data_IF_661088470095
#
_entry.id   IF_661088470095
#
_cell.length_a   1.000
_cell.length_b   1.000
_cell.length_c   1.000
_cell.angle_alpha   90.00
_cell.angle_beta   90.00
_cell.angle_gamma   90.00
#
_symmetry.space_group_name_H-M   'P 1'
#
loop_
_entity.id
_entity.type
_entity.pdbx_description
1 polymer ?
2 non-polymer ?
3 non-polymer ?
4 non-polymer ?
5 non-polymer ?
6 non-polymer ?
7 non-polymer ?
8 non-polymer ?
9 water ?
#
# COMPACT_ATOMS: atom_id res chain seq x y z
N UNK A 2 27.50 -10.60 1.55
CA UNK A 2 27.18 -11.12 2.88
C UNK A 2 25.69 -11.00 3.18
N UNK A 3 25.02 -12.14 3.32
CA UNK A 3 23.57 -12.16 3.52
C UNK A 3 23.17 -11.37 4.77
N UNK A 4 23.81 -11.64 5.90
CA UNK A 4 23.53 -10.93 7.14
C UNK A 4 23.72 -9.43 6.97
N UNK A 5 24.83 -9.04 6.37
CA UNK A 5 25.15 -7.63 6.15
C UNK A 5 24.18 -6.99 5.16
N UNK A 6 23.75 -7.78 4.18
CA UNK A 6 22.81 -7.30 3.16
C UNK A 6 21.40 -7.20 3.73
N UNK A 7 21.02 -8.19 4.53
CA UNK A 7 19.71 -8.18 5.19
C UNK A 7 19.56 -6.91 6.02
N UNK A 8 20.59 -6.59 6.80
CA UNK A 8 20.57 -5.39 7.61
C UNK A 8 20.45 -4.14 6.74
N UNK A 9 21.18 -4.13 5.63
CA UNK A 9 21.14 -3.02 4.68
C UNK A 9 19.72 -2.82 4.17
N UNK A 10 19.15 -3.86 3.57
CA UNK A 10 17.80 -3.80 3.03
C UNK A 10 16.78 -3.42 4.10
N UNK A 11 16.91 -4.02 5.27
CA UNK A 11 16.01 -3.73 6.39
C UNK A 11 15.98 -2.25 6.70
N UNK A 12 17.14 -1.60 6.61
CA UNK A 12 17.24 -0.17 6.86
C UNK A 12 16.61 0.63 5.74
N UNK A 13 16.85 0.21 4.50
CA UNK A 13 16.28 0.87 3.34
C UNK A 13 14.76 0.82 3.36
N UNK A 14 14.22 -0.32 3.80
CA UNK A 14 12.78 -0.49 3.91
C UNK A 14 12.18 0.45 4.95
N UNK A 15 12.83 0.51 6.11
CA UNK A 15 12.38 1.39 7.17
C UNK A 15 12.53 2.84 6.74
N UNK A 16 13.52 3.10 5.90
CA UNK A 16 13.76 4.44 5.39
C UNK A 16 12.61 4.93 4.52
N UNK A 17 12.28 4.13 3.51
CA UNK A 17 11.24 4.51 2.55
C UNK A 17 9.84 4.35 3.14
N UNK A 18 9.61 3.25 3.85
CA UNK A 18 8.30 2.97 4.43
C UNK A 18 7.79 4.17 5.23
N UNK A 19 8.70 4.90 5.85
CA UNK A 19 8.34 6.10 6.60
C UNK A 19 8.02 7.26 5.68
N UNK A 20 8.85 7.45 4.66
CA UNK A 20 8.61 8.48 3.66
C UNK A 20 7.26 8.28 2.99
N UNK A 21 7.07 7.08 2.43
CA UNK A 21 5.82 6.75 1.74
C UNK A 21 4.59 6.91 2.64
N UNK A 22 4.73 6.49 3.89
CA UNK A 22 3.65 6.62 4.86
C UNK A 22 3.20 8.07 5.01
N UNK A 23 4.06 8.99 4.60
CA UNK A 23 3.76 10.42 4.70
C UNK A 23 3.22 10.98 3.39
N UNK A 24 3.81 10.56 2.28
CA UNK A 24 3.35 11.00 0.97
C UNK A 24 1.93 10.53 0.71
N UNK A 25 1.47 9.54 1.48
CA UNK A 25 0.13 9.01 1.35
C UNK A 25 -0.78 9.57 2.45
N UNK A 26 -0.22 9.70 3.66
CA UNK A 26 -0.95 10.25 4.78
C UNK A 26 -1.34 11.70 4.50
N UNK A 27 -0.52 12.40 3.74
CA UNK A 27 -0.80 13.78 3.35
C UNK A 27 -1.75 13.80 2.16
N UNK A 28 -1.48 12.95 1.18
CA UNK A 28 -2.30 12.87 -0.02
C UNK A 28 -3.75 12.54 0.32
N UNK A 29 -3.96 11.43 1.01
CA UNK A 29 -5.30 11.00 1.41
C UNK A 29 -6.00 12.06 2.27
N UNK A 30 -5.21 12.94 2.88
CA UNK A 30 -5.77 13.98 3.72
C UNK A 30 -6.13 15.22 2.92
N UNK A 31 -5.40 15.47 1.83
CA UNK A 31 -5.69 16.61 0.98
C UNK A 31 -6.92 16.33 0.11
N UNK A 32 -7.16 15.06 -0.15
CA UNK A 32 -8.28 14.65 -1.00
C UNK A 32 -9.60 14.62 -0.23
N UNK A 33 -9.56 14.09 0.98
CA UNK A 33 -10.75 14.09 1.83
C UNK A 33 -11.18 15.53 2.07
N UNK A 34 -10.27 16.46 1.80
CA UNK A 34 -10.56 17.89 1.94
C UNK A 34 -11.38 18.39 0.75
N UNK A 35 -10.92 18.09 -0.45
CA UNK A 35 -11.62 18.49 -1.67
C UNK A 35 -13.07 18.02 -1.66
N UNK A 36 -13.27 16.77 -1.26
CA UNK A 36 -14.61 16.22 -1.17
C UNK A 36 -15.38 16.91 -0.05
N UNK A 37 -14.70 17.22 1.04
CA UNK A 37 -15.33 17.82 2.21
C UNK A 37 -15.75 19.26 1.95
N UNK A 38 -14.97 19.96 1.13
CA UNK A 38 -15.29 21.34 0.80
C UNK A 38 -16.39 21.38 -0.26
N UNK A 39 -16.35 20.41 -1.17
CA UNK A 39 -17.36 20.30 -2.22
C UNK A 39 -18.71 19.96 -1.61
N UNK A 40 -18.72 19.05 -0.66
CA UNK A 40 -19.95 18.67 0.02
C UNK A 40 -20.56 19.84 0.78
N UNK A 41 -19.70 20.72 1.28
CA UNK A 41 -20.17 21.90 2.01
C UNK A 41 -20.82 22.93 1.10
N UNK A 42 -20.21 23.17 -0.05
CA UNK A 42 -20.80 24.07 -1.05
C UNK A 42 -22.10 23.48 -1.57
N UNK A 43 -22.09 22.17 -1.79
CA UNK A 43 -23.28 21.46 -2.25
C UNK A 43 -24.42 21.62 -1.24
N UNK A 44 -24.17 21.25 0.00
CA UNK A 44 -25.15 21.40 1.07
C UNK A 44 -25.66 22.84 1.16
N UNK A 45 -24.85 23.78 0.69
CA UNK A 45 -25.21 25.19 0.68
C UNK A 45 -26.18 25.51 -0.45
N UNK A 46 -25.80 25.13 -1.67
CA UNK A 46 -26.63 25.36 -2.85
C UNK A 46 -28.05 24.88 -2.63
N UNK A 47 -28.20 23.78 -1.91
CA UNK A 47 -29.51 23.24 -1.58
C UNK A 47 -30.22 24.15 -0.59
N UNK A 48 -29.52 24.50 0.49
CA UNK A 48 -30.07 25.39 1.50
C UNK A 48 -30.45 26.73 0.89
N UNK A 49 -29.91 27.00 -0.30
CA UNK A 49 -30.18 28.24 -1.00
C UNK A 49 -31.35 28.08 -1.96
N UNK A 50 -31.38 26.93 -2.63
CA UNK A 50 -32.48 26.62 -3.55
C UNK A 50 -33.77 26.35 -2.78
N UNK A 51 -33.64 25.78 -1.59
CA UNK A 51 -34.80 25.53 -0.74
C UNK A 51 -35.39 26.85 -0.25
N UNK A 52 -34.53 27.78 0.15
CA UNK A 52 -34.96 29.07 0.64
C UNK A 52 -35.55 29.92 -0.48
N UNK A 53 -35.05 29.72 -1.70
CA UNK A 53 -35.64 30.35 -2.87
C UNK A 53 -37.02 29.76 -3.12
N UNK A 54 -37.12 28.45 -2.97
CA UNK A 54 -38.37 27.73 -3.20
C UNK A 54 -39.45 28.23 -2.25
N UNK A 55 -39.05 28.71 -1.08
CA UNK A 55 -39.99 29.23 -0.10
C UNK A 55 -40.04 30.76 -0.16
N UNK A 56 -39.11 31.36 -0.90
CA UNK A 56 -39.09 32.81 -1.08
C UNK A 56 -40.06 33.21 -2.17
N UNK A 57 -40.07 32.45 -3.26
CA UNK A 57 -41.04 32.65 -4.33
C UNK A 57 -42.39 32.08 -3.93
N UNK A 58 -42.36 31.11 -3.02
CA UNK A 58 -43.57 30.45 -2.53
C UNK A 58 -44.47 31.45 -1.82
N UNK A 59 -43.87 32.28 -0.99
CA UNK A 59 -44.63 33.28 -0.24
C UNK A 59 -45.11 34.41 -1.16
N UNK A 60 -44.31 34.71 -2.18
CA UNK A 60 -44.66 35.76 -3.13
C UNK A 60 -45.99 35.46 -3.79
N UNK A 61 -46.18 34.21 -4.18
CA UNK A 61 -47.46 33.75 -4.72
C UNK A 61 -48.58 33.98 -3.71
N UNK A 62 -48.25 33.77 -2.44
CA UNK A 62 -49.22 33.88 -1.35
C UNK A 62 -49.67 35.32 -1.14
N UNK A 63 -49.00 36.25 -1.81
CA UNK A 63 -49.35 37.66 -1.68
C UNK A 63 -50.05 38.21 -2.92
N UNK A 64 -49.51 37.87 -4.10
CA UNK A 64 -50.14 38.27 -5.36
C UNK A 64 -51.57 37.76 -5.44
N UNK A 65 -51.79 36.55 -4.93
CA UNK A 65 -53.13 36.00 -4.83
C UNK A 65 -53.97 36.90 -3.93
N UNK A 66 -53.38 37.28 -2.80
CA UNK A 66 -54.05 38.15 -1.84
C UNK A 66 -54.41 39.50 -2.45
N UNK A 67 -53.74 39.86 -3.53
CA UNK A 67 -54.00 41.13 -4.20
C UNK A 67 -55.00 40.97 -5.34
N UNK A 68 -54.87 39.89 -6.10
CA UNK A 68 -55.78 39.60 -7.20
C UNK A 68 -57.22 39.43 -6.71
N UNK A 69 -57.37 38.75 -5.57
CA UNK A 69 -58.69 38.50 -5.00
C UNK A 69 -59.32 39.78 -4.46
N UNK A 70 -58.55 40.54 -3.70
CA UNK A 70 -59.04 41.76 -3.07
C UNK A 70 -59.30 42.86 -4.10
N UNK A 71 -59.12 42.54 -5.37
CA UNK A 71 -59.32 43.50 -6.45
C UNK A 71 -60.28 42.93 -7.50
N UNK A 72 -60.79 41.73 -7.23
CA UNK A 72 -61.69 41.06 -8.16
C UNK A 72 -62.56 40.02 -7.44
N UNK B 2 19.77 -23.82 2.94
CA UNK B 2 18.53 -23.56 2.23
C UNK B 2 18.33 -22.07 1.99
N UNK B 3 19.42 -21.35 1.73
CA UNK B 3 19.36 -19.91 1.48
C UNK B 3 18.41 -19.57 0.34
N UNK B 4 18.80 -19.97 -0.87
CA UNK B 4 17.99 -19.68 -2.05
C UNK B 4 16.52 -20.09 -1.85
N UNK B 5 16.30 -21.09 -1.00
CA UNK B 5 14.96 -21.57 -0.70
C UNK B 5 14.23 -20.60 0.20
N UNK B 6 14.84 -20.24 1.32
CA UNK B 6 14.26 -19.29 2.26
C UNK B 6 13.93 -17.96 1.56
N UNK B 7 14.74 -17.59 0.59
CA UNK B 7 14.51 -16.38 -0.18
C UNK B 7 13.32 -16.55 -1.11
N UNK B 8 13.28 -17.68 -1.82
CA UNK B 8 12.21 -17.95 -2.77
C UNK B 8 10.87 -18.04 -2.06
N UNK B 9 10.86 -18.68 -0.89
CA UNK B 9 9.64 -18.80 -0.10
C UNK B 9 9.08 -17.42 0.23
N UNK B 10 9.96 -16.53 0.66
CA UNK B 10 9.56 -15.16 1.00
C UNK B 10 9.09 -14.37 -0.23
N UNK B 11 9.71 -14.63 -1.38
CA UNK B 11 9.31 -13.95 -2.60
C UNK B 11 7.93 -14.39 -3.03
N UNK B 12 7.63 -15.66 -2.81
CA UNK B 12 6.32 -16.22 -3.15
C UNK B 12 5.26 -15.71 -2.19
N UNK B 13 5.60 -15.68 -0.91
CA UNK B 13 4.70 -15.15 0.10
C UNK B 13 4.39 -13.70 -0.19
N UNK B 14 5.41 -12.94 -0.57
CA UNK B 14 5.22 -11.53 -0.93
C UNK B 14 4.27 -11.41 -2.11
N UNK B 15 4.60 -12.07 -3.21
CA UNK B 15 3.78 -12.02 -4.42
C UNK B 15 2.34 -12.44 -4.16
N UNK B 16 2.18 -13.42 -3.27
CA UNK B 16 0.85 -13.90 -2.88
C UNK B 16 0.11 -12.82 -2.08
N UNK B 17 0.75 -12.29 -1.05
CA UNK B 17 0.15 -11.26 -0.22
C UNK B 17 -0.10 -9.97 -1.00
N UNK B 18 0.86 -9.60 -1.85
CA UNK B 18 0.72 -8.40 -2.67
C UNK B 18 -0.54 -8.46 -3.53
N UNK B 19 -0.87 -9.64 -4.02
CA UNK B 19 -2.05 -9.83 -4.86
C UNK B 19 -3.33 -9.56 -4.08
N UNK B 20 -3.51 -10.28 -2.97
CA UNK B 20 -4.69 -10.11 -2.12
C UNK B 20 -4.81 -8.68 -1.60
N UNK B 21 -3.68 -8.05 -1.32
CA UNK B 21 -3.66 -6.66 -0.89
C UNK B 21 -4.19 -5.73 -1.98
N UNK B 22 -3.94 -6.11 -3.23
CA UNK B 22 -4.34 -5.32 -4.38
C UNK B 22 -5.82 -5.48 -4.70
N UNK B 23 -6.35 -6.67 -4.46
CA UNK B 23 -7.74 -6.96 -4.79
C UNK B 23 -8.71 -6.57 -3.68
N UNK B 24 -8.20 -6.46 -2.46
CA UNK B 24 -9.00 -6.00 -1.33
C UNK B 24 -9.07 -4.47 -1.35
N UNK B 25 -8.02 -3.86 -1.87
CA UNK B 25 -7.96 -2.41 -1.99
C UNK B 25 -8.90 -1.92 -3.09
N UNK B 26 -8.84 -2.57 -4.24
CA UNK B 26 -9.68 -2.19 -5.37
C UNK B 26 -11.15 -2.27 -5.01
N UNK B 27 -11.53 -3.30 -4.27
CA UNK B 27 -12.91 -3.44 -3.81
C UNK B 27 -13.28 -2.32 -2.84
N UNK B 28 -12.51 -2.21 -1.76
CA UNK B 28 -12.78 -1.22 -0.72
C UNK B 28 -13.01 0.17 -1.31
N UNK B 29 -12.05 0.64 -2.11
CA UNK B 29 -12.17 1.95 -2.74
C UNK B 29 -13.37 2.01 -3.68
N UNK B 30 -13.55 0.97 -4.49
CA UNK B 30 -14.64 0.93 -5.47
C UNK B 30 -16.00 1.12 -4.78
N UNK B 31 -16.15 0.54 -3.60
CA UNK B 31 -17.42 0.63 -2.87
C UNK B 31 -17.54 1.99 -2.18
N UNK B 32 -16.47 2.44 -1.56
CA UNK B 32 -16.48 3.73 -0.87
C UNK B 32 -16.77 4.84 -1.86
N UNK B 33 -16.20 4.73 -3.05
CA UNK B 33 -16.49 5.69 -4.12
C UNK B 33 -17.97 5.62 -4.47
N UNK B 34 -18.46 4.41 -4.72
CA UNK B 34 -19.87 4.21 -5.02
C UNK B 34 -20.76 4.88 -3.97
N UNK B 35 -20.52 4.54 -2.70
CA UNK B 35 -21.28 5.12 -1.60
C UNK B 35 -21.34 6.64 -1.72
N UNK B 36 -20.17 7.26 -1.90
CA UNK B 36 -20.09 8.71 -2.02
C UNK B 36 -20.85 9.20 -3.25
N UNK B 37 -20.76 8.46 -4.35
CA UNK B 37 -21.49 8.81 -5.56
C UNK B 37 -23.00 8.79 -5.31
N UNK B 38 -23.46 7.79 -4.55
CA UNK B 38 -24.87 7.67 -4.22
C UNK B 38 -25.35 8.92 -3.49
N UNK B 39 -24.60 9.33 -2.47
CA UNK B 39 -24.97 10.49 -1.66
C UNK B 39 -24.93 11.79 -2.45
N UNK B 40 -23.97 11.89 -3.36
CA UNK B 40 -23.83 13.07 -4.19
C UNK B 40 -24.92 13.10 -5.26
N UNK B 41 -25.43 11.92 -5.61
CA UNK B 41 -26.53 11.81 -6.56
C UNK B 41 -27.85 12.21 -5.92
N UNK B 42 -28.17 11.58 -4.79
CA UNK B 42 -29.39 11.90 -4.04
C UNK B 42 -29.46 13.39 -3.78
N UNK B 43 -28.38 13.95 -3.25
CA UNK B 43 -28.32 15.38 -2.98
C UNK B 43 -28.55 16.18 -4.26
N UNK B 44 -27.87 15.78 -5.33
CA UNK B 44 -28.04 16.42 -6.63
C UNK B 44 -29.50 16.50 -7.04
N UNK B 45 -30.21 15.38 -6.94
CA UNK B 45 -31.63 15.32 -7.27
C UNK B 45 -32.41 16.32 -6.43
N UNK B 46 -32.13 16.33 -5.13
CA UNK B 46 -32.79 17.25 -4.21
C UNK B 46 -32.64 18.69 -4.68
N UNK B 47 -31.52 18.96 -5.36
CA UNK B 47 -31.26 20.30 -5.88
C UNK B 47 -32.12 20.60 -7.11
N UNK B 48 -32.09 19.68 -8.08
CA UNK B 48 -32.89 19.84 -9.28
C UNK B 48 -34.38 19.95 -8.96
N UNK B 49 -34.83 19.13 -8.02
CA UNK B 49 -36.22 19.15 -7.59
C UNK B 49 -36.58 20.50 -6.99
N UNK B 50 -35.62 21.10 -6.28
CA UNK B 50 -35.82 22.40 -5.67
C UNK B 50 -35.76 23.54 -6.69
N UNK B 51 -34.87 23.41 -7.66
CA UNK B 51 -34.73 24.41 -8.72
C UNK B 51 -35.98 24.46 -9.60
N UNK B 52 -36.47 23.29 -10.01
CA UNK B 52 -37.67 23.21 -10.81
C UNK B 52 -38.87 23.75 -10.05
N UNK B 53 -38.79 23.69 -8.72
CA UNK B 53 -39.87 24.19 -7.86
C UNK B 53 -39.87 25.71 -7.85
N UNK B 54 -38.69 26.30 -7.65
CA UNK B 54 -38.56 27.75 -7.67
C UNK B 54 -38.94 28.36 -9.01
N UNK B 55 -38.45 27.75 -10.09
CA UNK B 55 -38.76 28.20 -11.43
C UNK B 55 -40.25 28.06 -11.72
N UNK B 56 -40.86 27.03 -11.14
CA UNK B 56 -42.30 26.81 -11.27
C UNK B 56 -43.08 27.98 -10.69
N UNK B 57 -42.75 28.36 -9.46
CA UNK B 57 -43.43 29.46 -8.79
C UNK B 57 -43.18 30.78 -9.51
N UNK B 58 -41.94 30.99 -9.95
CA UNK B 58 -41.60 32.21 -10.68
C UNK B 58 -42.51 32.40 -11.89
N UNK B 59 -42.84 31.30 -12.57
CA UNK B 59 -43.78 31.35 -13.68
C UNK B 59 -45.08 31.99 -13.22
N UNK B 60 -45.59 31.52 -12.09
CA UNK B 60 -46.81 32.06 -11.50
C UNK B 60 -46.64 33.54 -11.19
N UNK B 61 -45.60 33.87 -10.43
CA UNK B 61 -45.35 35.26 -10.03
C UNK B 61 -45.35 36.19 -11.25
N UNK B 62 -44.96 35.66 -12.40
CA UNK B 62 -44.93 36.46 -13.63
C UNK B 62 -46.32 36.73 -14.18
N UNK B 63 -47.08 35.65 -14.41
CA UNK B 63 -48.42 35.77 -14.97
C UNK B 63 -49.40 36.31 -13.94
N UNK B 64 -49.19 35.97 -12.68
CA UNK B 64 -50.04 36.44 -11.60
C UNK B 64 -49.91 37.96 -11.44
N UNK B 65 -48.76 38.49 -11.82
CA UNK B 65 -48.53 39.94 -11.79
C UNK B 65 -49.25 40.60 -12.97
N UNK B 66 -49.19 39.94 -14.13
CA UNK B 66 -49.86 40.46 -15.32
C UNK B 66 -51.36 40.55 -15.12
N UNK B 67 -51.87 39.79 -14.16
CA UNK B 67 -53.28 39.87 -13.80
C UNK B 67 -53.52 41.04 -12.86
N UNK B 68 -52.57 41.30 -11.98
CA UNK B 68 -52.63 42.48 -11.12
C UNK B 68 -52.54 43.74 -11.96
N UNK B 69 -51.87 43.65 -13.11
CA UNK B 69 -51.76 44.76 -14.04
C UNK B 69 -53.02 44.88 -14.88
N UNK B 70 -53.36 43.79 -15.58
CA UNK B 70 -54.54 43.77 -16.44
C UNK B 70 -55.78 44.25 -15.69
N UNK B 71 -55.91 43.81 -14.44
CA UNK B 71 -57.03 44.22 -13.60
C UNK B 71 -56.91 45.69 -13.22
N UNK B 72 -55.80 46.05 -12.58
CA UNK B 72 -55.55 47.44 -12.20
C UNK B 72 -55.21 48.29 -13.41
N UNK C 1 -18.05 23.99 -7.81
CA UNK C 1 -17.46 22.66 -8.03
C UNK C 1 -18.37 21.55 -7.50
N UNK C 2 -19.06 20.86 -8.39
CA UNK C 2 -19.95 19.77 -7.99
C UNK C 2 -19.22 18.67 -7.24
N UNK C 3 -19.87 18.14 -6.21
CA UNK C 3 -19.31 17.03 -5.46
C UNK C 3 -19.09 15.81 -6.35
N UNK C 4 -20.00 15.60 -7.29
CA UNK C 4 -19.89 14.51 -8.25
C UNK C 4 -18.71 14.75 -9.18
N UNK C 5 -18.42 16.02 -9.44
CA UNK C 5 -17.28 16.39 -10.27
C UNK C 5 -16.00 16.32 -9.45
N UNK C 6 -16.13 16.54 -8.14
CA UNK C 6 -14.99 16.45 -7.23
C UNK C 6 -14.68 15.00 -6.93
N UNK C 7 -15.72 14.19 -6.81
CA UNK C 7 -15.56 12.76 -6.56
C UNK C 7 -14.90 12.06 -7.74
N UNK C 8 -15.39 12.36 -8.94
CA UNK C 8 -14.82 11.77 -10.15
C UNK C 8 -13.39 12.26 -10.35
N UNK C 9 -13.16 13.52 -10.00
CA UNK C 9 -11.84 14.10 -10.16
C UNK C 9 -10.82 13.33 -9.32
N UNK C 10 -11.22 12.99 -8.10
CA UNK C 10 -10.39 12.21 -7.20
C UNK C 10 -10.17 10.79 -7.73
N UNK C 11 -11.18 10.25 -8.41
CA UNK C 11 -11.11 8.88 -8.88
C UNK C 11 -10.09 8.72 -10.02
N UNK C 12 -10.00 9.73 -10.87
CA UNK C 12 -9.00 9.71 -11.94
C UNK C 12 -7.61 9.85 -11.34
N UNK C 13 -7.49 10.73 -10.35
CA UNK C 13 -6.22 10.95 -9.67
C UNK C 13 -5.77 9.68 -8.96
N UNK C 14 -6.68 9.06 -8.20
CA UNK C 14 -6.35 7.83 -7.48
C UNK C 14 -5.92 6.73 -8.45
N UNK C 15 -6.75 6.50 -9.47
CA UNK C 15 -6.49 5.42 -10.42
C UNK C 15 -5.12 5.58 -11.07
N UNK C 16 -4.71 6.82 -11.31
CA UNK C 16 -3.41 7.09 -11.94
C UNK C 16 -2.27 6.89 -10.94
N UNK C 17 -2.38 7.56 -9.79
CA UNK C 17 -1.37 7.46 -8.74
C UNK C 17 -1.18 6.02 -8.27
N UNK C 18 -2.28 5.34 -8.00
CA UNK C 18 -2.24 3.95 -7.59
C UNK C 18 -1.52 3.09 -8.63
N UNK C 19 -1.67 3.47 -9.89
CA UNK C 19 -1.01 2.77 -10.99
C UNK C 19 0.49 3.02 -10.98
N UNK C 20 0.89 4.23 -10.59
CA UNK C 20 2.30 4.59 -10.54
C UNK C 20 2.98 3.93 -9.34
N UNK C 21 2.31 3.96 -8.20
CA UNK C 21 2.85 3.36 -6.98
C UNK C 21 3.14 1.87 -7.13
N UNK C 22 2.19 1.13 -7.73
CA UNK C 22 2.38 -0.29 -7.98
C UNK C 22 3.64 -0.56 -8.78
N UNK C 23 3.77 0.11 -9.92
CA UNK C 23 4.93 -0.05 -10.79
C UNK C 23 6.22 0.16 -10.02
N UNK C 24 6.30 1.29 -9.31
CA UNK C 24 7.49 1.63 -8.54
C UNK C 24 7.78 0.58 -7.46
N UNK C 25 6.74 0.17 -6.75
CA UNK C 25 6.89 -0.80 -5.67
C UNK C 25 7.40 -2.14 -6.20
N UNK C 26 6.85 -2.58 -7.33
CA UNK C 26 7.27 -3.85 -7.92
C UNK C 26 8.74 -3.82 -8.30
N UNK C 27 9.18 -2.71 -8.90
CA UNK C 27 10.57 -2.56 -9.29
C UNK C 27 11.49 -2.47 -8.08
N UNK C 28 10.99 -1.84 -7.02
CA UNK C 28 11.78 -1.69 -5.80
C UNK C 28 12.09 -3.04 -5.17
N UNK C 29 11.05 -3.82 -4.93
CA UNK C 29 11.20 -5.14 -4.30
C UNK C 29 12.00 -6.08 -5.20
N UNK C 30 11.90 -5.88 -6.51
CA UNK C 30 12.71 -6.65 -7.45
C UNK C 30 14.18 -6.43 -7.18
N UNK C 31 14.57 -5.16 -7.03
CA UNK C 31 15.96 -4.82 -6.77
C UNK C 31 16.47 -5.39 -5.46
N UNK C 32 15.63 -5.31 -4.42
CA UNK C 32 16.01 -5.79 -3.09
C UNK C 32 16.16 -7.31 -3.06
N UNK C 33 15.16 -8.01 -3.61
CA UNK C 33 15.24 -9.45 -3.72
C UNK C 33 16.49 -9.84 -4.51
N UNK C 34 16.87 -8.98 -5.46
CA UNK C 34 18.08 -9.20 -6.26
C UNK C 34 19.33 -9.11 -5.40
N UNK C 35 19.46 -8.02 -4.65
CA UNK C 35 20.60 -7.83 -3.76
C UNK C 35 20.80 -9.05 -2.87
N UNK C 36 19.74 -9.44 -2.18
CA UNK C 36 19.78 -10.58 -1.27
C UNK C 36 20.15 -11.87 -1.99
N UNK C 37 19.56 -12.07 -3.16
CA UNK C 37 19.85 -13.25 -3.96
C UNK C 37 21.34 -13.37 -4.29
N UNK C 38 21.94 -12.25 -4.68
CA UNK C 38 23.37 -12.22 -4.99
C UNK C 38 24.20 -12.56 -3.76
N UNK C 39 23.82 -11.96 -2.63
CA UNK C 39 24.52 -12.20 -1.38
C UNK C 39 24.36 -13.65 -0.94
N UNK C 40 23.19 -14.22 -1.20
CA UNK C 40 22.92 -15.60 -0.85
C UNK C 40 23.84 -16.56 -1.62
N UNK C 41 23.88 -16.40 -2.94
CA UNK C 41 24.74 -17.21 -3.79
C UNK C 41 26.20 -17.04 -3.38
N UNK C 42 26.55 -15.81 -3.04
CA UNK C 42 27.91 -15.48 -2.60
C UNK C 42 28.25 -16.31 -1.36
N UNK C 43 27.35 -16.29 -0.39
CA UNK C 43 27.48 -17.10 0.80
C UNK C 43 27.53 -18.59 0.45
N UNK C 44 26.69 -18.97 -0.51
CA UNK C 44 26.63 -20.34 -0.99
C UNK C 44 27.97 -20.83 -1.54
N UNK C 45 28.61 -19.97 -2.33
CA UNK C 45 29.90 -20.30 -2.92
C UNK C 45 30.94 -20.52 -1.83
N UNK C 46 30.97 -19.63 -0.85
CA UNK C 46 31.91 -19.72 0.24
C UNK C 46 31.80 -21.08 0.94
N UNK C 47 30.58 -21.45 1.31
CA UNK C 47 30.33 -22.72 1.97
C UNK C 47 30.73 -23.87 1.05
N UNK C 48 30.51 -23.68 -0.24
CA UNK C 48 30.86 -24.69 -1.25
C UNK C 48 32.36 -24.95 -1.30
N UNK C 49 33.15 -23.88 -1.39
CA UNK C 49 34.59 -24.01 -1.48
C UNK C 49 35.21 -24.44 -0.15
N UNK C 50 34.64 -23.95 0.95
CA UNK C 50 35.13 -24.31 2.28
C UNK C 50 35.03 -25.81 2.49
N UNK C 51 33.94 -26.39 2.00
CA UNK C 51 33.75 -27.84 2.09
C UNK C 51 34.72 -28.58 1.18
N UNK C 52 35.08 -27.97 0.06
CA UNK C 52 36.07 -28.55 -0.84
C UNK C 52 37.41 -28.75 -0.15
N UNK C 53 37.89 -27.69 0.50
CA UNK C 53 39.15 -27.75 1.24
C UNK C 53 39.14 -28.93 2.19
N UNK C 54 38.08 -29.04 2.98
CA UNK C 54 37.94 -30.11 3.96
C UNK C 54 38.06 -31.49 3.34
N UNK C 55 37.22 -31.76 2.35
CA UNK C 55 37.21 -33.07 1.71
C UNK C 55 38.51 -33.30 0.94
N UNK C 56 39.16 -32.22 0.54
CA UNK C 56 40.44 -32.32 -0.15
C UNK C 56 41.55 -32.72 0.82
N UNK C 57 41.49 -32.17 2.03
CA UNK C 57 42.43 -32.55 3.07
C UNK C 57 42.17 -33.98 3.53
N UNK C 58 40.90 -34.35 3.59
CA UNK C 58 40.52 -35.70 3.96
C UNK C 58 41.08 -36.69 2.95
N UNK C 59 41.07 -36.31 1.68
CA UNK C 59 41.64 -37.14 0.63
C UNK C 59 43.14 -37.31 0.82
N UNK C 60 43.82 -36.20 1.14
CA UNK C 60 45.25 -36.22 1.37
C UNK C 60 45.60 -37.08 2.58
N UNK C 61 44.75 -37.04 3.60
CA UNK C 61 44.97 -37.81 4.82
C UNK C 61 45.05 -39.31 4.55
N UNK C 62 44.05 -39.83 3.84
CA UNK C 62 44.01 -41.25 3.52
C UNK C 62 44.87 -41.58 2.30
N UNK C 63 45.51 -40.56 1.74
CA UNK C 63 46.47 -40.75 0.66
C UNK C 63 47.83 -41.04 1.26
N UNK C 64 48.21 -40.24 2.25
CA UNK C 64 49.45 -40.44 2.99
C UNK C 64 49.38 -41.73 3.77
N UNK C 65 48.23 -41.97 4.42
CA UNK C 65 48.02 -43.19 5.19
C UNK C 65 48.14 -44.42 4.30
N UNK C 66 47.63 -44.32 3.08
CA UNK C 66 47.74 -45.39 2.10
C UNK C 66 49.19 -45.66 1.75
N UNK C 67 50.08 -44.76 2.16
CA UNK C 67 51.50 -44.87 1.85
C UNK C 67 52.33 -45.14 3.11
N UNK C 68 51.74 -44.92 4.28
CA UNK C 68 52.40 -45.21 5.54
C UNK C 68 52.44 -46.73 5.78
N UNK C 69 51.46 -47.43 5.22
CA UNK C 69 51.35 -48.88 5.38
C UNK C 69 52.51 -49.61 4.70
N UNK C 70 52.71 -49.33 3.42
CA UNK C 70 53.79 -49.96 2.65
C UNK C 70 55.15 -49.50 3.16
N UNK C 71 55.14 -48.56 4.09
CA UNK C 71 56.37 -48.00 4.65
C UNK C 71 56.89 -48.87 5.78
N UNK D 3 -24.01 15.43 0.92
CA UNK D 3 -24.25 15.25 2.34
C UNK D 3 -22.98 14.80 3.05
N UNK D 4 -22.74 15.31 4.25
CA UNK D 4 -21.47 15.10 4.94
C UNK D 4 -21.44 13.87 5.86
N UNK D 5 -22.61 13.32 6.15
CA UNK D 5 -22.67 12.10 6.95
C UNK D 5 -22.07 10.94 6.17
N UNK D 6 -22.09 11.04 4.85
CA UNK D 6 -21.49 10.03 4.00
C UNK D 6 -19.97 10.11 4.04
N UNK D 7 -19.46 11.34 4.03
CA UNK D 7 -18.01 11.56 4.12
C UNK D 7 -17.46 11.19 5.48
N UNK D 8 -18.11 11.67 6.54
CA UNK D 8 -17.67 11.39 7.90
C UNK D 8 -17.61 9.89 8.13
N UNK D 9 -18.55 9.17 7.54
CA UNK D 9 -18.60 7.72 7.64
C UNK D 9 -17.39 7.10 6.96
N UNK D 10 -17.05 7.63 5.78
CA UNK D 10 -15.96 7.09 4.98
C UNK D 10 -14.59 7.26 5.65
N UNK D 11 -14.27 8.49 6.07
CA UNK D 11 -12.97 8.76 6.66
C UNK D 11 -12.71 7.90 7.90
N UNK D 12 -13.73 7.76 8.74
CA UNK D 12 -13.59 6.95 9.95
C UNK D 12 -13.38 5.49 9.59
N UNK D 13 -13.90 5.08 8.44
CA UNK D 13 -13.69 3.72 7.94
C UNK D 13 -12.29 3.58 7.39
N UNK D 14 -11.80 4.63 6.74
CA UNK D 14 -10.46 4.64 6.16
C UNK D 14 -9.38 4.46 7.19
N UNK D 15 -9.44 5.24 8.25
CA UNK D 15 -8.40 5.24 9.27
C UNK D 15 -8.42 3.95 10.10
N UNK D 16 -9.61 3.47 10.42
CA UNK D 16 -9.74 2.22 11.15
C UNK D 16 -9.08 1.07 10.39
N UNK D 17 -9.11 1.17 9.06
CA UNK D 17 -8.50 0.18 8.19
C UNK D 17 -7.03 0.48 7.96
N UNK D 18 -6.72 1.75 7.72
CA UNK D 18 -5.35 2.20 7.51
C UNK D 18 -4.49 1.84 8.70
N UNK D 19 -5.03 2.04 9.90
CA UNK D 19 -4.32 1.69 11.13
C UNK D 19 -4.06 0.20 11.18
N UNK D 20 -5.12 -0.59 11.05
CA UNK D 20 -5.02 -2.04 11.08
C UNK D 20 -4.07 -2.55 9.99
N UNK D 21 -3.99 -1.82 8.89
CA UNK D 21 -3.13 -2.20 7.77
C UNK D 21 -1.65 -2.00 8.07
N UNK D 22 -1.31 -0.89 8.72
CA UNK D 22 0.08 -0.61 9.07
C UNK D 22 0.60 -1.61 10.10
N UNK D 23 -0.19 -1.89 11.13
CA UNK D 23 0.21 -2.81 12.18
C UNK D 23 0.45 -4.21 11.62
N UNK D 24 -0.43 -4.65 10.72
CA UNK D 24 -0.34 -5.98 10.14
C UNK D 24 0.83 -6.08 9.16
N UNK D 25 1.11 -4.97 8.48
CA UNK D 25 2.22 -4.90 7.54
C UNK D 25 3.56 -4.93 8.27
N UNK D 26 3.73 -4.02 9.22
CA UNK D 26 4.95 -3.93 10.00
C UNK D 26 5.25 -5.28 10.65
N UNK D 27 4.20 -5.91 11.18
CA UNK D 27 4.33 -7.22 11.79
C UNK D 27 4.80 -8.24 10.76
N UNK D 28 4.29 -8.12 9.55
CA UNK D 28 4.58 -9.07 8.48
C UNK D 28 6.04 -8.99 8.02
N UNK D 29 6.53 -7.77 7.80
CA UNK D 29 7.91 -7.56 7.36
C UNK D 29 8.92 -8.02 8.41
N UNK D 30 8.65 -7.71 9.67
CA UNK D 30 9.54 -8.07 10.77
C UNK D 30 9.69 -9.59 10.87
N UNK D 31 8.60 -10.30 10.63
CA UNK D 31 8.63 -11.76 10.66
C UNK D 31 9.42 -12.34 9.50
N UNK D 32 9.24 -11.77 8.31
CA UNK D 32 10.00 -12.20 7.13
C UNK D 32 11.49 -11.91 7.33
N UNK D 33 11.78 -10.75 7.90
CA UNK D 33 13.16 -10.39 8.21
C UNK D 33 13.73 -11.36 9.23
N UNK D 34 12.89 -11.79 10.16
CA UNK D 34 13.28 -12.78 11.15
C UNK D 34 13.62 -14.09 10.47
N UNK D 35 12.70 -14.59 9.64
CA UNK D 35 12.91 -15.82 8.89
C UNK D 35 14.26 -15.80 8.20
N UNK D 36 14.47 -14.79 7.36
CA UNK D 36 15.71 -14.66 6.59
C UNK D 36 16.94 -14.58 7.49
N UNK D 37 16.85 -13.77 8.54
CA UNK D 37 17.95 -13.63 9.50
C UNK D 37 18.38 -14.98 10.07
N UNK D 38 17.40 -15.81 10.41
CA UNK D 38 17.67 -17.12 10.98
C UNK D 38 18.34 -18.03 9.94
N UNK D 39 17.82 -18.03 8.72
CA UNK D 39 18.37 -18.84 7.64
C UNK D 39 19.83 -18.47 7.38
N UNK D 40 20.12 -17.17 7.42
CA UNK D 40 21.48 -16.70 7.20
C UNK D 40 22.42 -17.15 8.32
N UNK D 41 22.02 -16.91 9.57
CA UNK D 41 22.83 -17.31 10.72
C UNK D 41 23.17 -18.80 10.66
N UNK D 42 22.18 -19.60 10.29
CA UNK D 42 22.38 -21.03 10.13
C UNK D 42 23.42 -21.33 9.05
N UNK D 43 23.41 -20.53 7.99
CA UNK D 43 24.40 -20.65 6.95
C UNK D 43 25.79 -20.22 7.44
N UNK D 44 25.83 -19.14 8.20
CA UNK D 44 27.07 -18.67 8.81
C UNK D 44 27.64 -19.74 9.73
N UNK D 45 26.80 -20.27 10.61
CA UNK D 45 27.21 -21.35 11.50
C UNK D 45 27.75 -22.51 10.68
N UNK D 46 27.09 -22.79 9.57
CA UNK D 46 27.50 -23.88 8.68
C UNK D 46 28.84 -23.59 8.04
N UNK D 47 29.07 -22.32 7.70
CA UNK D 47 30.35 -21.91 7.10
C UNK D 47 31.45 -21.95 8.16
N UNK D 48 31.19 -21.29 9.28
CA UNK D 48 32.14 -21.25 10.39
C UNK D 48 32.58 -22.65 10.79
N UNK D 49 31.66 -23.61 10.69
CA UNK D 49 31.96 -24.99 11.04
C UNK D 49 32.86 -25.67 10.01
N UNK D 50 32.50 -25.54 8.73
CA UNK D 50 33.27 -26.15 7.66
C UNK D 50 34.69 -25.61 7.63
N UNK D 51 34.88 -24.39 8.13
CA UNK D 51 36.20 -23.80 8.26
C UNK D 51 36.99 -24.47 9.38
N UNK D 52 36.36 -24.60 10.54
CA UNK D 52 36.98 -25.24 11.69
C UNK D 52 37.36 -26.67 11.37
N UNK D 53 36.57 -27.30 10.50
CA UNK D 53 36.81 -28.68 10.11
C UNK D 53 37.81 -28.75 8.96
N UNK D 54 38.22 -27.59 8.46
CA UNK D 54 39.22 -27.54 7.39
C UNK D 54 40.61 -27.41 7.96
N UNK D 55 40.82 -26.40 8.80
CA UNK D 55 42.08 -26.23 9.49
C UNK D 55 42.37 -27.46 10.35
N UNK D 56 41.32 -28.06 10.88
CA UNK D 56 41.43 -29.29 11.65
C UNK D 56 42.08 -30.39 10.81
N UNK D 57 41.54 -30.61 9.62
CA UNK D 57 42.09 -31.59 8.70
C UNK D 57 43.49 -31.21 8.23
N UNK D 58 43.78 -29.91 8.21
CA UNK D 58 45.05 -29.42 7.70
C UNK D 58 46.21 -29.72 8.64
N UNK D 59 46.00 -29.49 9.94
CA UNK D 59 47.02 -29.77 10.93
C UNK D 59 47.32 -31.26 10.96
N UNK D 60 46.30 -32.07 10.66
CA UNK D 60 46.45 -33.51 10.62
C UNK D 60 47.41 -33.94 9.51
N UNK D 61 47.18 -33.47 8.30
CA UNK D 61 48.05 -33.80 7.18
C UNK D 61 49.47 -33.25 7.38
N UNK D 62 49.56 -32.08 8.00
CA UNK D 62 50.85 -31.50 8.35
C UNK D 62 51.63 -32.46 9.25
N UNK D 63 50.91 -33.10 10.18
CA UNK D 63 51.52 -34.02 11.13
C UNK D 63 51.81 -35.37 10.48
N UNK D 64 50.89 -35.82 9.65
CA UNK D 64 51.05 -37.11 8.97
C UNK D 64 52.20 -37.07 7.96
N UNK D 65 52.31 -35.98 7.21
CA UNK D 65 53.39 -35.83 6.24
C UNK D 65 54.72 -35.75 6.95
N UNK D 66 54.70 -35.28 8.20
CA UNK D 66 55.89 -35.21 9.03
C UNK D 66 56.24 -36.59 9.55
N UNK D 67 55.22 -37.36 9.91
CA UNK D 67 55.40 -38.73 10.39
C UNK D 67 55.92 -39.61 9.27
N UNK D 68 55.46 -39.35 8.05
CA UNK D 68 55.89 -40.12 6.89
C UNK D 68 57.34 -39.83 6.54
N UNK D 69 57.73 -38.56 6.68
CA UNK D 69 59.10 -38.15 6.38
C UNK D 69 60.10 -38.76 7.35
N UNK D 70 59.97 -38.39 8.62
CA UNK D 70 60.88 -38.88 9.65
C UNK D 70 60.95 -40.40 9.67
N UNK D 71 59.84 -41.04 9.30
CA UNK D 71 59.78 -42.49 9.23
C UNK D 71 60.55 -43.02 8.01
N UNK D 72 61.78 -43.47 8.25
CA UNK D 72 62.63 -43.96 7.17
C UNK D 72 62.94 -42.86 6.16
X LIG E 1 3.90 7.65 -0.81
X LIG E 1 3.13 6.62 -1.45
X LIG E 1 2.44 5.76 -0.38
X LIG E 1 1.49 4.91 -1.00
X LIG E 1 1.56 3.58 -0.49
X LIG E 1 2.19 2.71 -1.57
X LIG E 1 3.20 3.48 -2.21
X LIG E 1 3.96 2.74 -3.15
X LIG E 1 4.91 3.68 -3.88
X LIG E 1 6.13 2.98 -4.13
X LIG E 1 7.21 3.86 -4.42
X LIG E 1 8.43 3.36 -3.66
X LIG E 1 8.17 2.02 -3.22
X LIG E 1 9.27 1.48 -2.49
X LIG E 1 8.78 0.36 -1.58
X LIG E 1 8.15 0.92 -0.43
X LIG E 1 7.88 -0.08 0.55
X LIG E 1 7.35 0.56 1.83
X LIG E 1 6.15 1.28 1.57
X LIG E 1 5.29 1.30 2.70
X LIG E 1 4.14 2.28 2.45
X LIG E 1 3.73 2.16 1.08
X LIG F 1 -0.16 9.58 13.31
X LIG G 1 -1.80 -0.48 1.85
X LIG G 1 -2.26 -1.82 2.02
X LIG G 1 -1.76 -2.36 3.36
X LIG G 1 -2.05 -3.75 3.46
X LIG G 1 -1.46 -4.32 4.62
X LIG G 1 -1.40 -5.84 4.48
X LIG G 1 -0.27 -6.32 5.20
X LIG G 1 0.34 -7.42 4.55
X LIG G 1 1.82 -7.10 4.36
X LIG G 1 2.27 -7.71 3.15
X LIG G 1 3.09 -6.84 2.39
X LIG G 1 2.83 -7.08 0.91
X LIG G 1 2.88 -5.83 0.23
X LIG G 1 1.74 -5.63 -0.59
X LIG G 1 1.33 -4.16 -0.52
X LIG G 1 0.01 -3.99 -1.05
X LIG G 1 -0.44 -2.65 -0.88
X LIG G 1 -1.73 -2.43 -1.66
X LIG G 1 -2.12 -1.06 -1.55
X LIG H 1 -6.45 -9.66 5.90
X LIG I 1 20.96 -29.56 -2.45
X LIG J 1 -6.31 -3.94 -13.61
X LIG K 1 2.35 -0.06 -2.83
X LIG K 1 1.56 -0.35 -3.99
X LIG K 1 0.14 0.15 -3.78
X LIG K 1 0.13 1.56 -3.57
X LIG K 1 -0.96 2.18 -4.24
X LIG K 1 -1.46 3.37 -3.43
X LIG K 1 -2.09 4.31 -4.29
X LIG K 1 -3.19 4.95 -3.65
X LIG K 1 -2.95 6.46 -3.63
X LIG K 1 -1.92 6.73 -2.68
X LIG K 1 -1.11 7.85 -3.06
X LIG K 1 0.05 8.00 -2.09
X LIG K 1 1.11 8.71 -2.73
X LIG L 1 -12.44 1.24 -10.79
X LIG L 1 -12.51 1.42 -9.38
X LIG L 1 -11.70 2.65 -8.98
X LIG L 1 -12.14 3.12 -7.71
X LIG L 1 -11.49 4.33 -7.34
X LIG L 1 -12.28 5.02 -6.24
X LIG L 1 -11.50 6.09 -5.68
X LIG L 1 -12.03 6.52 -4.42
X LIG L 1 -10.91 7.13 -3.60
X LIG L 1 -11.40 7.51 -2.31
X LIG L 1 -10.36 8.09 -1.51
X LIG L 1 -10.97 8.72 -0.27
X LIG L 1 -9.96 9.43 0.44
X LIG M 1 12.00 -7.83 1.99
X LIG N 1 -2.76 0.52 4.23
X LIG N 1 -2.81 1.86 3.72
X LIG N 1 -4.20 2.44 3.95
X LIG N 1 -5.18 1.67 3.25
X LIG N 1 -7.47 1.48 2.54
X LIG N 1 -6.50 2.08 3.56
X LIG N 1 -7.54 0.06 2.71
X LIG N 1 -8.40 -1.96 1.68
X LIG N 1 -7.79 -0.57 1.46
X LIG N 1 -7.72 -2.62 2.75
X LIG N 1 -8.66 -4.14 4.35
X LIG N 1 -8.21 -3.95 2.90
X LIG N 1 -9.33 -5.39 4.50
X LIG N 1 -9.70 -6.75 6.45
X LIG N 1 -10.04 -5.46 5.73
X LIG N 1 -8.28 -6.81 6.65
X LIG O 1 -2.42 -13.88 9.08
X LIG O 1 -3.66 -13.77 9.78
X LIG O 1 -1.67 -12.55 9.16
X LIG O 1 -0.67 -12.54 8.15
X LIG O 1 -0.44 -11.22 7.66
X LIG O 1 -0.71 -11.21 6.15
X LIG O 1 -4.40 -12.80 6.14
X LIG O 1 -3.95 -12.44 4.83
X LIG O 1 -2.74 -11.51 4.96
X LIG O 1 -1.85 -12.05 5.93
X LIG P 1 48.43 -43.12 14.27
X LIG Q 1 34.20 -34.33 13.42
X LIG R 1 3.45 -14.51 8.56
X LIG S 1 9.32 -19.93 11.14
#
# INVERSE_FOLDING_TARGET
PDLTAALRDVRQQYESVAAKNLQEAEEWYKSKFADLSEAANRNNDALRQAKQESTEYRRQVQSLTCEVDALK
PDLTAALRDVRQQYESVAAKNLQEAEEWYKSKFADLSEAANRNNDALRQAKQESTEYRRQVQSLTCEVDALK
PDLTAALRDVRQQYESVAAKNLQEAEEWYKSKFADLSEAANRNNDALRQAKQESTEYRRQVQSLTCEVDALK
PDLTAALRDVRQQYESVAAKNLQEAEEWYKSKFADLSEAANRNNDALRQAKQESTEYRRQVQSLTCEVDALK
P33 O22 C21 C20 O19 C18 C17 O16 C15 C14 O13 C12 C11 O10 C9 C8 O7 C6 C5 O4 C3 C2 O1
SM SM
P6G O1 C2 C3 O4 C5 C6 O7 C8 C9 O10 C11 C12 O13 C14 C15 O16 C17 C18 O19
SM SM
CA CA
CA CA
PG4 O1 C1 C2 O2 C3 C4 O3 C5 C6 O4 C7 C8 O5
PG4 O1 C1 C2 O2 C3 C4 O3 C5 C6 O4 C7 C8 O5
CA CA
1PE OH2 C12 C22 OH3 C13 C23 OH4 C14 C24 OH5 C15 C25 OH6 C16 C26 OH7
PGE C1 O1 C2 O2 C3 C4 O4 C6 C5 O3
SM SM
CA CA
CA CA
CA CA
#
